data_IF_175763450646
#
_entry.id   IF_175763450646
#
_cell.length_a   1.000
_cell.length_b   1.000
_cell.length_c   1.000
_cell.angle_alpha   90.00
_cell.angle_beta   90.00
_cell.angle_gamma   90.00
#
_symmetry.space_group_name_H-M   'P 1'
#
loop_
_entity.id
_entity.type
_entity.pdbx_description
1 polymer ?
#
# COMPACT_ATOMS: atom_id res chain seq x y z
N UNK A 1 -23.58 11.34 22.30
CA UNK A 1 -22.52 10.02 23.29
C UNK A 1 -22.80 8.97 22.73
N UNK A 2 -22.69 8.03 22.02
CA UNK A 2 -22.74 6.66 21.77
C UNK A 2 -21.30 5.81 21.96
N UNK A 3 -21.80 5.16 22.56
CA UNK A 3 -20.24 4.31 23.54
C UNK A 3 -20.22 3.26 22.33
N UNK A 4 -18.89 2.81 21.97
CA UNK A 4 -18.25 2.11 21.19
C UNK A 4 -17.55 1.10 22.05
N UNK A 5 -18.22 0.06 22.23
CA UNK A 5 -17.94 -1.26 22.44
C UNK A 5 -16.85 -1.83 21.61
N UNK A 6 -15.88 -1.72 22.01
CA UNK A 6 -14.72 -2.59 21.76
C UNK A 6 -14.62 -4.21 22.62
N UNK A 7 -14.74 -4.64 21.58
CA UNK A 7 -14.81 -6.03 22.03
C UNK A 7 -12.95 -6.73 21.74
N UNK A 8 -12.64 -6.42 23.32
CA UNK A 8 -11.29 -7.13 23.66
C UNK A 8 -11.26 -8.64 23.37
N UNK A 9 -10.67 -9.65 22.84
CA UNK A 9 -10.12 -11.08 23.30
C UNK A 9 -9.35 -11.00 23.98
N UNK A 10 -9.46 -11.69 25.36
CA UNK A 10 -8.44 -11.52 25.81
C UNK A 10 -8.34 -13.28 25.98
N UNK A 11 -7.09 -13.91 25.83
CA UNK A 11 -6.93 -14.87 25.84
C UNK A 11 -6.16 -15.13 26.73
N UNK A 12 -6.49 -16.10 28.01
CA UNK A 12 -5.80 -16.13 29.33
C UNK A 12 -4.74 -17.70 28.87
N UNK A 13 -3.78 -17.14 28.92
CA UNK A 13 -2.81 -18.43 28.93
C UNK A 13 -2.44 -18.82 30.85
N UNK A 14 -3.52 -19.76 31.50
CA UNK A 14 -3.18 -20.35 32.52
C UNK A 14 -1.40 -21.04 32.40
N UNK A 15 -0.85 -20.37 33.40
CA UNK A 15 0.17 -21.28 33.91
C UNK A 15 -0.01 -22.41 34.39
N UNK A 16 0.89 -23.12 34.58
CA UNK A 16 1.34 -24.47 35.21
C UNK A 16 2.41 -25.37 34.35
N UNK A 17 3.56 -25.41 34.71
CA UNK A 17 4.91 -26.44 34.37
C UNK A 17 6.07 -26.04 33.40
N UNK A 18 6.98 -25.64 34.03
CA UNK A 18 8.17 -25.09 32.86
C UNK A 18 9.03 -26.55 33.16
N UNK A 19 9.02 -26.82 31.71
CA UNK A 19 9.76 -27.37 30.91
C UNK A 19 9.98 -27.83 29.63
N UNK A 20 10.74 -27.40 29.07
CA UNK A 20 11.31 -27.71 27.88
C UNK A 20 10.00 -27.42 26.34
N UNK A 21 10.02 -26.16 25.90
CA UNK A 21 9.21 -25.72 24.71
C UNK A 21 9.80 -26.27 23.61
N UNK A 22 9.92 -26.86 22.77
CA UNK A 22 11.01 -27.29 21.60
C UNK A 22 9.19 -26.55 20.92
N UNK A 23 10.23 -25.68 20.05
CA UNK A 23 9.23 -24.40 18.89
C UNK A 23 9.87 -25.45 17.72
N UNK A 24 8.95 -26.53 16.95
CA UNK A 24 8.98 -26.82 15.80
C UNK A 24 8.08 -26.00 14.96
N UNK A 25 8.59 -25.23 14.37
CA UNK A 25 8.00 -23.92 13.04
C UNK A 25 8.06 -25.23 11.74
N UNK A 26 6.16 -25.19 11.98
CA UNK A 26 6.06 -26.04 10.66
C UNK A 26 5.83 -25.19 9.89
N UNK A 27 6.64 -24.87 8.63
CA UNK A 27 6.49 -24.18 7.15
C UNK A 27 5.93 -25.10 6.03
N UNK A 28 4.66 -24.45 6.17
CA UNK A 28 3.78 -25.32 4.66
C UNK A 28 3.40 -24.74 3.88
N UNK A 29 4.67 -23.89 2.71
CA UNK A 29 4.54 -23.23 1.54
C UNK A 29 4.61 -24.74 0.30
N UNK A 30 3.51 -24.15 -0.77
CA UNK A 30 3.22 -24.99 -1.87
C UNK A 30 4.00 -26.71 -1.64
N UNK A 31 3.35 -27.20 -1.45
CA UNK A 31 3.53 -28.40 -1.48
C UNK A 31 4.63 -29.57 -1.01
N UNK A 32 5.30 -28.89 -0.59
CA UNK A 32 6.80 -29.11 0.27
C UNK A 32 6.40 -28.60 1.74
N UNK A 33 6.39 -30.23 2.37
CA UNK A 33 6.71 -29.92 3.79
C UNK A 33 8.36 -29.85 4.46
N UNK A 34 8.70 -29.22 4.61
CA UNK A 34 9.88 -28.98 5.24
C UNK A 34 10.12 -28.93 6.71
N UNK A 35 10.52 -29.27 7.82
CA UNK A 35 10.95 -29.71 8.94
C UNK A 35 12.06 -29.50 9.54
N UNK A 36 12.32 -28.37 10.11
CA UNK A 36 13.78 -28.28 10.22
C UNK A 36 13.78 -28.46 12.16
N UNK A 37 14.94 -29.78 12.56
CA UNK A 37 15.42 -30.12 13.55
C UNK A 37 16.88 -28.98 14.08
N UNK A 38 16.98 -27.79 13.80
CA UNK A 38 18.31 -27.40 14.33
C UNK A 38 18.45 -26.78 15.17
N UNK A 39 17.56 -26.48 16.11
CA UNK A 39 17.51 -25.37 16.92
C UNK A 39 17.55 -25.80 18.63
N UNK A 40 18.28 -26.73 19.28
CA UNK A 40 18.46 -26.87 20.80
C UNK A 40 19.80 -27.43 20.89
N UNK A 41 20.86 -27.86 20.14
CA UNK A 41 21.93 -29.11 20.75
C UNK A 41 23.12 -27.77 20.71
N UNK A 42 23.45 -26.69 20.68
CA UNK A 42 24.39 -25.85 20.57
C UNK A 42 24.76 -25.53 21.97
N UNK A 43 23.99 -24.86 23.03
CA UNK A 43 24.48 -24.85 24.47
C UNK A 43 24.51 -25.43 25.31
N UNK A 44 24.58 -27.08 24.92
CA UNK A 44 24.56 -27.85 26.11
C UNK A 44 26.05 -28.44 25.76
N UNK A 45 26.56 -28.79 24.12
CA UNK A 45 28.08 -29.01 24.16
C UNK A 45 29.27 -27.86 24.77
N UNK A 46 28.77 -27.18 25.01
CA UNK A 46 29.98 -25.73 25.69
C UNK A 46 29.91 -26.23 26.82
N UNK A 47 28.82 -26.82 27.86
CA UNK A 47 28.46 -26.47 29.17
C UNK A 47 28.87 -27.96 29.50
N UNK A 48 29.35 -28.74 28.84
CA UNK A 48 29.90 -29.85 29.02
C UNK A 48 30.95 -30.04 28.95
N UNK A 49 31.72 -29.64 27.61
CA UNK A 49 33.33 -29.08 27.36
C UNK A 49 33.78 -27.90 28.79
N UNK A 50 32.96 -27.07 28.98
CA UNK A 50 33.60 -26.28 30.00
C UNK A 50 33.65 -26.95 31.62
N UNK A 51 32.73 -27.63 31.86
CA UNK A 51 32.52 -28.82 33.08
C UNK A 51 33.66 -29.70 32.88
N UNK A 52 33.73 -30.58 31.49
CA UNK A 52 35.12 -31.33 31.42
C UNK A 52 36.19 -30.69 32.01
N UNK A 53 36.39 -29.43 31.68
CA UNK A 53 37.80 -28.68 31.62
C UNK A 53 37.78 -28.18 33.39
N UNK A 54 36.74 -28.07 33.80
CA UNK A 54 37.04 -27.43 35.33
C UNK A 54 36.93 -28.85 36.01
N UNK A 55 36.59 -29.89 35.79
CA UNK A 55 36.01 -31.48 36.52
C UNK A 55 37.94 -32.18 36.15
N UNK A 56 38.43 -31.56 35.08
CA UNK A 56 40.20 -32.06 34.92
C UNK A 56 41.13 -31.09 35.56
N UNK A 57 40.70 -30.15 36.49
CA UNK A 57 41.81 -29.33 36.53
C UNK A 57 42.74 -28.63 35.24
N UNK A 58 42.12 -28.26 34.53
CA UNK A 58 42.48 -27.57 33.22
C UNK A 58 42.62 -26.03 33.33
N UNK A 59 42.01 -25.50 34.90
CA UNK A 59 42.36 -23.99 34.86
C UNK A 59 43.72 -23.44 34.94
N UNK A 60 43.78 -22.88 33.90
CA UNK A 60 45.37 -22.32 34.24
C UNK A 60 45.41 -21.42 34.95
N UNK A 61 46.09 -21.82 36.42
CA UNK A 61 46.51 -20.65 37.37
C UNK A 61 47.81 -19.66 36.78
N UNK A 62 47.06 -18.20 37.39
CA UNK A 62 48.62 -17.39 36.78
C UNK A 62 49.54 -17.21 37.76
N UNK A 63 50.71 -18.18 37.43
CA UNK A 63 52.22 -17.94 37.93
C UNK A 63 52.85 -18.92 37.40
N UNK A 64 53.76 -18.74 36.45
CA UNK A 64 54.82 -19.33 36.90
C UNK A 64 56.37 -18.58 35.85
N UNK A 65 56.96 -18.98 36.23
CA UNK A 65 58.55 -17.84 35.68
C UNK A 65 58.50 -18.09 34.75
N UNK A 66 59.99 -17.51 33.95
CA UNK A 66 60.49 -17.98 32.63
C UNK A 66 61.50 -18.76 32.09
N UNK A 67 61.39 -19.55 31.41
CA UNK A 67 62.33 -20.08 30.94
C UNK A 67 63.21 -19.71 29.70
N UNK A 68 64.35 -19.90 29.99
CA UNK A 68 65.11 -18.76 28.71
C UNK A 68 65.32 -20.20 27.56
N UNK A 69 64.54 -19.44 26.45
CA UNK A 69 64.36 -20.80 25.66
C UNK A 69 65.18 -20.13 23.93
N UNK A 70 65.93 -20.68 23.32
CA UNK A 70 66.70 -20.01 22.06
C UNK A 70 66.26 -19.55 21.00
N UNK A 71 66.05 -18.82 20.16
CA UNK A 71 65.17 -18.54 19.05
C UNK A 71 65.55 -19.17 17.65
N UNK A 72 64.83 -20.03 17.63
CA UNK A 72 64.33 -20.49 16.33
C UNK A 72 63.11 -19.55 15.14
N UNK A 73 63.94 -19.14 14.38
CA UNK A 73 62.94 -18.40 13.36
C UNK A 73 61.48 -18.87 13.27
N UNK A 74 60.45 -18.29 14.08
CA UNK A 74 58.99 -18.46 14.16
C UNK A 74 58.28 -18.59 12.44
N UNK A 75 57.94 -19.72 11.74
CA UNK A 75 56.79 -19.84 10.91
C UNK A 75 55.83 -19.28 10.84
N UNK A 76 55.12 -18.42 11.87
CA UNK A 76 53.85 -17.90 12.37
C UNK A 76 53.27 -16.62 11.91
N UNK A 77 53.70 -15.95 11.04
CA UNK A 77 53.22 -14.83 10.32
C UNK A 77 52.26 -14.99 9.39
N UNK A 78 51.76 -15.96 8.57
CA UNK A 78 50.91 -16.27 7.76
C UNK A 78 49.60 -16.59 8.32
N UNK A 79 49.46 -17.54 9.24
CA UNK A 79 48.33 -18.29 10.37
C UNK A 79 47.88 -16.79 10.49
N UNK A 80 47.91 -15.88 11.43
CA UNK A 80 48.02 -14.31 12.40
C UNK A 80 46.99 -13.83 11.25
N UNK A 81 47.80 -13.36 10.06
CA UNK A 81 46.77 -13.05 8.82
C UNK A 81 45.94 -13.23 8.42
N UNK A 82 45.75 -14.92 8.02
CA UNK A 82 44.49 -15.33 7.67
C UNK A 82 43.17 -15.05 8.65
N UNK A 83 43.81 -15.47 10.17
CA UNK A 83 42.86 -14.84 10.70
C UNK A 83 42.09 -13.68 11.16
N UNK A 84 43.11 -12.75 11.14
CA UNK A 84 42.35 -11.26 11.09
C UNK A 84 41.44 -10.74 9.47
N UNK A 85 42.26 -11.61 8.31
CA UNK A 85 41.03 -11.50 7.33
C UNK A 85 39.92 -11.92 7.85
N UNK A 86 39.78 -13.15 8.45
CA UNK A 86 38.08 -14.18 8.75
C UNK A 86 37.50 -13.16 9.51
N UNK A 87 38.05 -12.96 10.34
CA UNK A 87 37.28 -12.02 11.40
C UNK A 87 36.98 -10.23 10.93
N UNK A 88 37.67 -9.35 9.60
CA UNK A 88 37.30 -8.53 9.32
C UNK A 88 36.04 -8.83 8.29
N UNK A 89 35.84 -9.81 7.98
CA UNK A 89 34.91 -10.52 6.77
C UNK A 89 33.88 -10.78 7.35
N UNK A 90 33.50 -11.60 8.43
CA UNK A 90 32.64 -11.60 9.64
C UNK A 90 32.05 -10.20 10.07
N UNK A 91 33.07 -9.67 10.33
CA UNK A 91 32.30 -7.66 10.44
C UNK A 91 31.58 -7.20 9.52
N UNK A 92 32.41 -7.15 8.42
CA UNK A 92 32.06 -6.71 7.00
C UNK A 92 30.26 -7.69 6.82
N UNK A 93 30.33 -8.56 7.06
CA UNK A 93 28.53 -8.97 6.23
C UNK A 93 27.99 -9.55 7.40
N UNK A 94 28.51 -8.97 8.66
CA UNK A 94 27.20 -8.68 9.68
C UNK A 94 26.54 -7.21 9.70
N UNK A 95 27.40 -6.01 9.29
CA UNK A 95 26.98 -4.90 8.38
C UNK A 95 26.17 -4.98 7.36
N UNK A 96 26.35 -5.74 6.38
CA UNK A 96 25.65 -5.80 5.35
C UNK A 96 24.33 -6.41 5.43
N UNK A 97 24.41 -7.56 6.28
CA UNK A 97 23.34 -7.99 6.78
C UNK A 97 22.34 -7.23 7.82
N UNK A 98 22.73 -6.33 8.61
CA UNK A 98 22.03 -5.27 9.09
C UNK A 98 21.32 -4.34 8.61
N UNK A 99 22.47 -3.71 7.36
CA UNK A 99 21.97 -2.75 6.09
C UNK A 99 20.60 -3.21 5.51
N UNK A 100 20.81 -4.48 4.93
CA UNK A 100 19.33 -5.27 4.43
C UNK A 100 18.63 -4.93 5.45
N UNK A 101 18.28 -5.85 6.51
CA UNK A 101 17.33 -6.00 7.65
C UNK A 101 16.69 -4.17 7.49
N UNK A 102 17.70 -3.32 7.86
CA UNK A 102 17.05 -1.73 7.92
C UNK A 102 16.40 -1.19 6.73
N UNK A 103 16.58 -1.69 5.48
CA UNK A 103 15.96 -1.43 4.31
C UNK A 103 14.65 -2.15 4.43
N UNK A 104 14.66 -3.34 4.79
CA UNK A 104 13.71 -4.35 5.33
C UNK A 104 12.18 -3.82 5.89
N UNK A 105 13.08 -2.90 6.38
CA UNK A 105 12.02 -2.90 7.94
C UNK A 105 11.59 -1.17 7.38
N UNK A 106 12.22 -0.23 6.48
CA UNK A 106 12.02 0.93 6.14
C UNK A 106 10.70 0.80 4.31
N UNK A 107 11.42 -0.83 3.83
CA UNK A 107 9.99 -1.32 3.04
C UNK A 107 8.61 -1.77 3.47
N UNK A 108 8.51 -1.99 4.56
CA UNK A 108 7.39 -2.20 5.39
C UNK A 108 6.86 -1.14 6.08
N UNK A 109 7.32 -0.33 6.32
CA UNK A 109 6.27 1.02 6.73
C UNK A 109 6.01 1.60 5.84
N UNK A 110 6.60 1.67 4.63
CA UNK A 110 6.33 2.02 3.85
C UNK A 110 4.58 1.75 2.98
N UNK A 111 5.36 -0.15 2.57
CA UNK A 111 4.01 -0.14 2.56
C UNK A 111 2.67 0.15 3.28
N UNK A 112 2.62 -0.31 4.46
CA UNK A 112 1.52 0.37 5.56
C UNK A 112 1.11 1.60 5.13
N UNK A 113 1.90 2.31 4.63
CA UNK A 113 1.49 3.87 4.47
C UNK A 113 0.77 4.01 3.26
N UNK A 114 1.27 3.16 2.14
CA UNK A 114 0.63 2.82 1.05
C UNK A 114 -1.20 2.18 1.13
N UNK A 115 -0.83 1.79 2.24
CA UNK A 115 -2.50 0.63 2.55
C UNK A 115 -3.29 2.10 2.74
N UNK A 116 -3.07 2.91 3.58
CA UNK A 116 -3.76 4.04 4.25
C UNK A 116 -4.18 5.09 3.47
N UNK A 117 -3.06 5.08 1.99
CA UNK A 117 -3.44 6.42 0.60
C UNK A 117 -4.41 5.44 -0.03
N UNK A 118 -4.48 4.40 -0.02
CA UNK A 118 -5.39 3.47 -0.89
C UNK A 118 -6.83 3.49 -0.52
N UNK A 119 -7.16 3.32 1.14
CA UNK A 119 -8.34 3.30 1.71
C UNK A 119 -8.78 4.71 1.63
N UNK A 120 -7.66 5.69 1.79
CA UNK A 120 -7.89 7.17 1.64
C UNK A 120 -8.51 7.19 0.25
N UNK A 121 -8.30 6.50 -0.72
CA UNK A 121 -8.67 7.12 -2.42
C UNK A 121 -9.50 6.41 -2.58
N UNK A 122 -10.26 5.19 -1.85
CA UNK A 122 -11.22 4.61 -1.52
C UNK A 122 -12.48 5.23 -1.35
N UNK A 123 -12.49 5.89 -0.18
CA UNK A 123 -13.18 6.85 0.93
C UNK A 123 -13.41 7.84 -0.38
N UNK A 124 -13.03 8.45 -0.82
CA UNK A 124 -12.83 9.43 -2.04
C UNK A 124 -13.70 9.71 -3.15
N UNK A 125 -13.26 8.23 -3.70
CA UNK A 125 -14.06 7.80 -5.04
C UNK A 125 -15.93 7.39 -4.72
N UNK A 126 -15.54 7.02 -3.14
CA UNK A 126 -17.29 6.45 -2.93
C UNK A 126 -17.67 8.05 -2.51
N UNK A 127 -17.46 8.93 -2.12
CA UNK A 127 -17.93 10.26 -1.86
C UNK A 127 -18.43 11.24 -3.12
N UNK A 128 -17.25 11.01 -3.99
CA UNK A 128 -17.46 12.23 -5.27
C UNK A 128 -18.42 11.57 -5.49
N UNK A 129 -18.27 10.11 -6.00
CA UNK A 129 -19.73 9.58 -7.09
C UNK A 129 -20.95 9.98 -6.49
N UNK A 130 -21.29 10.20 -4.70
CA UNK A 130 -22.62 10.65 -4.35
C UNK A 130 -22.70 11.93 -4.73
N UNK A 131 -21.73 12.90 -4.43
CA UNK A 131 -22.04 13.74 -4.36
C UNK A 131 -21.83 14.90 -5.98
N UNK A 132 -21.83 14.27 -6.51
CA UNK A 132 -22.04 14.09 -8.25
C UNK A 132 -23.54 13.43 -8.68
N UNK A 133 -24.34 13.02 -7.69
CA UNK A 133 -25.58 12.28 -8.11
C UNK A 133 -26.47 13.44 -7.50
N UNK A 134 -25.59 13.81 -6.49
CA UNK A 134 -26.39 15.00 -5.82
C UNK A 134 -26.47 16.33 -6.93
N UNK A 135 -25.35 16.75 -7.23
CA UNK A 135 -25.77 17.80 -8.29
C UNK A 135 -26.48 17.54 -9.70
N UNK A 136 -26.53 16.41 -10.25
CA UNK A 136 -27.00 15.91 -11.24
C UNK A 136 -28.67 15.97 -10.52
N UNK A 137 -29.36 15.76 -9.31
CA UNK A 137 -30.54 15.58 -8.84
C UNK A 137 -30.60 16.91 -8.44
N UNK A 138 -30.03 18.12 -7.61
CA UNK A 138 -30.45 19.76 -7.60
C UNK A 138 -30.40 20.37 -8.61
N UNK A 139 -29.58 19.68 -9.88
CA UNK A 139 -29.68 20.27 -11.64
C UNK A 139 -31.57 20.19 -12.32
N UNK A 140 -31.75 19.03 -11.90
CA UNK A 140 -33.30 18.60 -12.24
C UNK A 140 -34.44 19.29 -11.75
N UNK A 141 -33.79 19.41 -10.14
CA UNK A 141 -34.76 19.91 -9.40
C UNK A 141 -34.59 22.08 -10.30
N UNK A 142 -33.55 22.69 -10.31
CA UNK A 142 -33.55 23.71 -10.00
C UNK A 142 -33.99 24.34 -11.81
N UNK A 143 -34.01 22.91 -12.90
CA UNK A 143 -34.83 22.87 -14.25
C UNK A 143 -36.28 23.20 -14.40
N UNK A 144 -36.68 21.66 -13.21
CA UNK A 144 -38.27 21.87 -12.86
C UNK A 144 -38.72 23.06 -12.39
N UNK A 145 -38.17 23.69 -11.42
CA UNK A 145 -38.96 24.77 -10.66
C UNK A 145 -38.65 26.43 -11.61
N UNK A 146 -37.61 26.39 -12.63
CA UNK A 146 -37.41 27.26 -13.23
C UNK A 146 -38.83 27.33 -14.55
N UNK A 147 -38.99 25.50 -15.36
CA UNK A 147 -40.00 25.76 -16.32
C UNK A 147 -40.86 26.06 -15.85
N UNK A 148 -41.59 25.27 -14.15
CA UNK A 148 -43.06 25.93 -13.60
C UNK A 148 -43.31 27.39 -13.75
N UNK A 149 -42.10 28.09 -13.38
CA UNK A 149 -42.28 29.68 -13.11
C UNK A 149 -42.17 30.24 -14.59
N UNK A 150 -41.95 29.61 -15.27
CA UNK A 150 -42.13 30.12 -16.93
C UNK A 150 -43.63 29.60 -18.02
N UNK A 151 -44.35 29.56 -17.21
CA UNK A 151 -45.93 29.25 -17.77
C UNK A 151 -46.70 30.41 -17.44
N UNK A 152 -46.83 30.76 -18.38
CA UNK A 152 -47.29 32.08 -18.43
C UNK A 152 -49.04 32.41 -18.69
N UNK A 153 -48.97 33.23 -17.75
CA UNK A 153 -50.49 33.81 -17.03
C UNK A 153 -51.50 33.91 -18.05
N UNK A 154 -51.18 34.04 -19.25
CA UNK A 154 -51.80 34.72 -20.61
C UNK A 154 -53.10 33.80 -20.70
N UNK A 155 -53.65 32.86 -20.04
CA UNK A 155 -54.75 31.95 -20.22
C UNK A 155 -56.14 32.43 -19.63
N UNK A 156 -55.59 33.81 -18.80
CA UNK A 156 -56.90 34.30 -18.29
C UNK A 156 -57.34 35.65 -18.98
N UNK A 157 -57.01 36.16 -20.31
CA UNK A 157 -57.60 36.79 -20.81
C UNK A 157 -58.12 36.73 -22.03
N UNK A 158 -59.32 35.78 -22.05
CA UNK A 158 -60.26 35.88 -23.78
C UNK A 158 -60.93 34.66 -24.37
N UNK A 159 -61.67 34.69 -23.51
CA UNK A 159 -62.97 34.63 -24.07
C UNK A 159 -64.31 34.97 -23.53
N UNK A 160 -65.10 36.38 -23.26
CA UNK A 160 -65.48 37.26 -22.82
C UNK A 160 -66.62 37.22 -24.28
N UNK A 161 -67.60 36.20 -24.72
CA UNK A 161 -68.26 36.37 -25.38
C UNK A 161 -69.46 37.09 -24.86
N UNK A 162 -69.74 38.33 -25.37
CA UNK A 162 -71.17 39.21 -25.26
C UNK A 162 -72.28 38.84 -24.79
N UNK A 163 -72.43 38.93 -24.00
CA UNK A 163 -74.02 39.28 -23.54
C UNK A 163 -73.60 40.40 -21.87
N UNK A 164 -74.43 41.66 -22.98
CA UNK A 164 -74.97 42.92 -21.73
C UNK A 164 -76.25 41.81 -20.31
N UNK A 165 -75.56 42.86 -19.14
CA UNK A 165 -76.82 43.75 -19.07
C UNK A 165 -76.68 45.05 -18.49
N UNK A 166 -77.78 45.97 -18.15
CA UNK A 166 -76.95 47.41 -17.90
C UNK A 166 -77.06 47.80 -16.35
N UNK A 167 -76.99 48.18 -15.33
CA UNK A 167 -77.22 49.18 -14.28
C UNK A 167 -75.90 49.41 -13.87
N UNK A 168 -75.55 51.25 -14.10
CA UNK A 168 -75.27 51.89 -13.16
C UNK A 168 -75.29 52.20 -11.60
N UNK A 169 -73.91 53.26 -11.36
CA UNK A 169 -73.97 53.69 -10.04
C UNK A 169 -72.91 53.20 -9.04
N UNK A 170 -72.30 54.23 -8.86
CA UNK A 170 -71.87 54.49 -7.60
C UNK A 170 -70.36 54.46 -7.38
N UNK A 171 -69.14 55.52 -7.00
CA UNK A 171 -68.87 56.39 -6.14
C UNK A 171 -67.42 55.94 -6.17
N UNK A 172 -66.30 56.59 -6.72
CA UNK A 172 -65.26 57.29 -6.32
C UNK A 172 -65.51 57.55 -5.07
N UNK A 173 -64.15 56.78 -4.17
CA UNK A 173 -63.29 57.29 -2.97
C UNK A 173 -62.01 56.81 -3.04
N UNK A 174 -61.20 57.82 -2.70
CA UNK A 174 -59.90 57.98 -2.29
C UNK A 174 -59.61 57.54 -1.13
N UNK A 175 -58.69 56.40 -1.11
CA UNK A 175 -58.05 56.29 0.55
C UNK A 175 -56.48 56.47 0.44
N UNK A 176 -56.13 57.23 0.29
CA UNK A 176 -54.71 57.33 0.83
C UNK A 176 -54.07 56.54 1.74
N UNK A 177 -53.81 55.75 2.05
CA UNK A 177 -53.02 54.64 2.51
C UNK A 177 -51.31 54.71 3.13
N UNK A 178 -51.11 56.45 3.43
CA UNK A 178 -49.61 56.46 4.26
C UNK A 178 -49.68 55.10 5.42
N UNK A 179 -49.02 54.44 5.12
CA UNK A 179 -48.22 54.07 6.51
C UNK A 179 -47.01 53.39 6.99
N UNK A 180 -46.43 53.69 7.12
CA UNK A 180 -44.88 53.71 7.81
C UNK A 180 -44.64 52.33 7.31
N UNK A 181 -43.52 52.62 6.69
CA UNK A 181 -42.52 51.47 6.94
C UNK A 181 -41.43 51.63 7.88
N UNK A 182 -41.84 51.07 8.80
CA UNK A 182 -40.80 50.31 9.64
C UNK A 182 -40.30 49.38 9.60
N UNK A 183 -38.84 49.58 9.76
CA UNK A 183 -37.96 48.63 9.15
C UNK A 183 -38.41 47.50 10.23
N UNK A 184 -39.21 46.50 10.01
CA UNK A 184 -39.32 45.51 11.17
C UNK A 184 -37.77 44.71 10.95
N UNK A 185 -37.02 44.61 11.99
CA UNK A 185 -35.72 43.65 12.41
C UNK A 185 -36.26 42.42 12.44
N UNK A 186 -35.76 41.92 11.46
CA UNK A 186 -35.72 40.79 10.88
C UNK A 186 -35.74 39.72 12.02
N UNK A 187 -36.56 39.39 12.98
CA UNK A 187 -36.57 38.27 13.80
C UNK A 187 -35.82 37.01 13.62
N UNK A 188 -34.97 36.45 13.99
CA UNK A 188 -33.69 35.38 13.54
C UNK A 188 -34.26 33.79 13.88
N UNK A 189 -35.71 33.76 13.83
CA UNK A 189 -36.30 32.60 14.43
C UNK A 189 -36.49 31.95 13.54
N UNK A 190 -36.48 32.26 12.35
CA UNK A 190 -36.89 31.21 10.71
C UNK A 190 -35.79 30.72 10.56
N UNK A 191 -34.81 30.20 10.83
CA UNK A 191 -34.10 29.27 10.40
C UNK A 191 -34.59 28.18 9.74
N UNK A 192 -35.08 28.32 8.65
CA UNK A 192 -36.13 27.28 8.02
C UNK A 192 -34.34 26.49 7.75
N UNK A 193 -34.03 25.36 8.21
CA UNK A 193 -32.86 24.69 7.54
C UNK A 193 -32.28 24.60 5.91
N UNK A 194 -31.01 25.66 6.28
CA UNK A 194 -30.78 26.08 5.03
C UNK A 194 -30.57 24.99 4.04
N UNK A 195 -31.37 25.18 2.84
CA UNK A 195 -31.18 23.89 1.97
C UNK A 195 -29.75 24.10 1.38
N UNK A 196 -28.89 23.29 1.48
CA UNK A 196 -28.00 23.00 0.91
C UNK A 196 -27.77 23.74 -0.64
N UNK A 197 -27.35 24.72 -0.81
CA UNK A 197 -27.61 25.19 -2.56
C UNK A 197 -26.51 24.22 -3.29
N UNK A 198 -26.73 24.26 -4.78
CA UNK A 198 -25.43 23.63 -5.78
C UNK A 198 -23.86 24.13 -5.94
N UNK A 199 -23.97 24.86 -5.34
CA UNK A 199 -22.78 25.81 -4.77
C UNK A 199 -22.31 25.22 -4.01
N UNK A 200 -22.88 24.77 -2.91
CA UNK A 200 -21.73 24.81 -1.88
C UNK A 200 -21.60 22.80 -2.20
N UNK A 201 -22.84 21.98 -2.61
CA UNK A 201 -22.11 20.73 -3.33
C UNK A 201 -20.91 20.98 -4.28
N UNK A 202 -21.16 22.08 -5.21
CA UNK A 202 -20.26 21.93 -6.40
C UNK A 202 -18.71 22.12 -5.57
N UNK A 203 -18.82 23.26 -4.51
CA UNK A 203 -17.42 23.69 -4.00
C UNK A 203 -16.72 22.69 -3.04
N UNK A 204 -17.67 21.52 -2.39
CA UNK A 204 -17.36 19.98 -1.72
C UNK A 204 -16.61 19.09 -2.70
N UNK A 205 -17.54 18.77 -3.86
CA UNK A 205 -16.92 18.33 -4.99
C UNK A 205 -15.51 18.64 -5.40
N UNK A 206 -15.79 19.65 -5.71
CA UNK A 206 -14.04 20.23 -6.31
C UNK A 206 -13.38 19.84 -5.47
N UNK A 207 -13.09 20.33 -3.74
CA UNK A 207 -12.20 20.46 -2.70
C UNK A 207 -11.85 18.86 -3.06
N UNK A 208 -13.31 17.67 -2.86
CA UNK A 208 -12.79 16.32 -2.98
C UNK A 208 -11.90 15.82 -3.92
N UNK A 209 -11.96 16.56 -5.37
CA UNK A 209 -11.38 16.37 -6.67
C UNK A 209 -10.04 16.42 -6.41
N UNK A 210 -9.51 17.60 -5.75
CA UNK A 210 -8.49 17.99 -5.57
C UNK A 210 -8.18 17.29 -4.27
N UNK A 211 -8.27 16.89 -3.66
CA UNK A 211 -7.68 15.97 -2.73
C UNK A 211 -7.66 14.28 -2.98
N UNK A 212 -8.51 14.02 -3.84
CA UNK A 212 -8.32 12.94 -4.74
C UNK A 212 -6.78 12.40 -5.53
N UNK A 213 -6.36 13.81 -6.47
CA UNK A 213 -5.30 13.80 -7.06
C UNK A 213 -4.41 14.07 -6.30
N UNK A 214 -4.57 14.83 -5.51
CA UNK A 214 -3.11 14.62 -4.55
C UNK A 214 -2.83 13.38 -3.60
N UNK A 215 -3.98 12.56 -3.69
CA UNK A 215 -3.45 11.36 -2.50
C UNK A 215 -2.73 10.30 -4.25
N UNK A 216 -3.37 10.78 -5.21
CA UNK A 216 -2.72 9.56 -6.70
C UNK A 216 -1.51 10.15 -6.64
N UNK A 217 -1.20 11.03 -6.88
CA UNK A 217 0.29 11.93 -6.36
C UNK A 217 0.76 10.95 -5.56
N UNK A 218 0.41 11.65 -4.11
CA UNK A 218 1.23 10.81 -3.39
C UNK A 218 1.41 8.93 -3.22
N UNK A 219 0.43 8.56 -3.81
CA UNK A 219 0.76 7.38 -4.22
C UNK A 219 1.91 6.89 -5.54
N UNK A 220 2.02 7.74 -6.74
CA UNK A 220 2.90 7.18 -7.32
C UNK A 220 4.52 7.77 -6.36
N UNK A 221 4.79 8.63 -6.00
CA UNK A 221 5.72 8.63 -5.54
C UNK A 221 6.16 7.83 -4.33
N UNK A 222 5.04 7.36 -3.03
CA UNK A 222 5.16 6.37 -2.67
C UNK A 222 5.70 5.04 -3.34
N UNK A 223 4.77 4.35 -4.54
CA UNK A 223 5.67 3.39 -5.19
C UNK A 223 7.28 3.86 -5.82
N UNK A 224 7.42 4.90 -6.00
CA UNK A 224 8.60 5.08 -6.50
C UNK A 224 9.95 4.63 -5.47
N UNK A 225 9.32 5.19 -4.34
CA UNK A 225 9.97 4.81 -2.96
C UNK A 225 10.52 3.15 -2.60
N UNK A 226 9.18 3.03 -3.11
CA UNK A 226 9.25 1.17 -2.39
C UNK A 226 10.50 0.66 -3.52
N UNK A 227 10.07 1.05 -5.06
CA UNK A 227 11.18 0.64 -6.02
C UNK A 227 12.72 1.01 -5.76
N UNK A 228 13.14 2.15 -4.94
CA UNK A 228 14.29 2.65 -4.88
C UNK A 228 14.72 1.73 -3.41
N UNK A 229 14.23 1.18 -2.63
CA UNK A 229 14.50 0.73 -1.87
C UNK A 229 14.63 -1.20 -1.86
N UNK A 230 14.02 -1.56 -2.90
CA UNK A 230 13.87 -2.90 -3.34
C UNK A 230 15.07 -2.59 -4.22
N UNK A 231 15.64 -2.39 -4.87
CA UNK A 231 17.29 -1.67 -5.39
C UNK A 231 18.63 -1.46 -4.25
N UNK A 232 17.63 -1.04 -3.53
CA UNK A 232 18.76 -0.74 -2.43
C UNK A 232 19.10 -2.08 -1.95
N UNK A 233 18.01 -3.05 -1.46
CA UNK A 233 18.11 -4.05 -1.06
C UNK A 233 18.97 -4.92 -1.66
N UNK A 234 18.68 -5.19 -2.91
CA UNK A 234 19.57 -5.80 -4.05
C UNK A 234 20.88 -5.61 -4.29
N UNK A 235 21.29 -4.11 -4.25
CA UNK A 235 22.74 -4.37 -4.35
C UNK A 235 23.26 -4.83 -2.72
N UNK A 236 22.69 -4.79 -1.65
CA UNK A 236 23.08 -4.93 -0.68
C UNK A 236 23.12 -6.50 -0.46
N UNK A 237 22.40 -7.42 -0.89
CA UNK A 237 22.64 -8.83 -1.08
C UNK A 237 23.20 -9.12 -2.22
N UNK A 238 23.73 -8.06 -3.29
CA UNK A 238 24.96 -8.50 -4.36
C UNK A 238 26.60 -8.36 -3.67
N UNK A 239 26.51 -7.52 -2.62
CA UNK A 239 27.81 -7.25 -1.55
C UNK A 239 27.97 -8.09 -0.94
N UNK A 240 26.76 -8.40 -0.24
CA UNK A 240 27.06 -9.97 0.32
C UNK A 240 27.45 -10.90 -0.27
N UNK A 241 26.57 -11.91 -1.39
CA UNK A 241 27.32 -12.81 -2.22
C UNK A 241 28.70 -12.50 -2.62
N UNK A 242 28.85 -11.36 -2.67
CA UNK A 242 30.43 -11.00 -3.20
C UNK A 242 31.59 -11.60 -2.25
N UNK A 243 31.35 -11.26 -1.12
CA UNK A 243 32.40 -11.47 0.30
C UNK A 243 32.42 -13.27 0.33
N UNK A 244 30.73 -14.07 -0.08
CA UNK A 244 30.98 -15.30 0.14
C UNK A 244 31.84 -16.07 -0.95
N UNK A 245 31.72 -15.84 -2.00
CA UNK A 245 32.84 -16.33 -2.87
C UNK A 245 34.05 -15.61 -2.87
N UNK A 246 34.73 -14.83 -2.48
CA UNK A 246 35.77 -14.33 -1.61
C UNK A 246 36.20 -15.27 -0.73
N UNK A 247 35.25 -15.39 -0.21
CA UNK A 247 35.62 -16.35 1.09
C UNK A 247 36.12 -17.58 0.94
N UNK A 248 35.10 -18.12 -0.18
CA UNK A 248 35.09 -19.52 -0.74
C UNK A 248 36.27 -20.03 -1.48
N UNK A 249 36.63 -18.72 -2.22
CA UNK A 249 37.77 -18.81 -3.04
C UNK A 249 39.09 -18.68 -2.32
N UNK A 250 39.79 -18.60 -1.04
CA UNK A 250 40.38 -18.57 0.17
C UNK A 250 40.14 -20.21 0.61
N UNK A 251 39.41 -20.74 0.92
CA UNK A 251 39.06 -22.28 1.13
C UNK A 251 39.69 -23.72 0.38
N UNK A 252 40.10 -23.01 -1.00
CA UNK A 252 40.35 -23.76 -2.03
C UNK A 252 41.84 -24.30 -1.94
N UNK A 253 42.75 -23.76 -1.15
CA UNK A 253 43.77 -23.24 -1.81
C UNK A 253 44.66 -24.61 -1.32
N UNK A 254 44.09 -25.48 -1.09
CA UNK A 254 44.45 -27.20 -1.05
C UNK A 254 45.65 -27.51 -0.02
N UNK A 255 45.88 -26.48 1.02
CA UNK A 255 46.97 -26.64 2.21
C UNK A 255 45.87 -27.38 3.25
N UNK A 256 45.73 -28.24 3.32
CA UNK A 256 44.75 -29.08 4.20
C UNK A 256 45.47 -29.69 5.75
N UNK A 257 45.62 -29.20 6.36
CA UNK A 257 45.72 -28.49 7.84
C UNK A 257 44.62 -29.01 8.24
N UNK A 258 43.85 -30.03 9.22
CA UNK A 258 42.88 -30.23 9.76
C UNK A 258 42.13 -29.38 10.99
N UNK A 259 42.19 -27.80 11.03
CA UNK A 259 41.84 -27.17 11.68
C UNK A 259 40.28 -27.09 11.59
N UNK A 260 39.94 -28.02 12.29
CA UNK A 260 38.13 -27.90 12.10
C UNK A 260 37.62 -26.41 12.17
N UNK A 261 37.20 -26.49 11.81
CA UNK A 261 36.41 -24.97 11.20
C UNK A 261 35.26 -25.17 12.82
N UNK A 262 35.15 -23.74 13.46
CA UNK A 262 34.14 -24.29 14.60
C UNK A 262 32.85 -24.47 13.25
N UNK A 263 32.04 -25.62 13.87
CA UNK A 263 30.90 -26.05 12.64
C UNK A 263 29.81 -25.34 12.87
N UNK A 264 29.67 -24.25 13.64
CA UNK A 264 28.12 -23.15 13.31
C UNK A 264 28.14 -22.40 12.49
N UNK A 265 29.53 -21.54 12.53
CA UNK A 265 29.28 -20.26 12.21
C UNK A 265 28.99 -20.49 10.32
N UNK A 266 29.60 -21.03 9.50
CA UNK A 266 29.70 -21.03 8.26
C UNK A 266 28.04 -21.38 8.15
N UNK A 267 27.58 -22.56 8.13
CA UNK A 267 26.13 -23.10 8.22
C UNK A 267 25.06 -21.90 8.38
N UNK A 268 25.11 -20.90 9.80
CA UNK A 268 24.13 -20.12 9.52
C UNK A 268 24.36 -18.42 9.25
N UNK A 269 25.37 -18.64 8.56
CA UNK A 269 26.13 -17.42 6.98
C UNK A 269 25.16 -17.67 5.80
N UNK A 270 25.11 -18.97 5.42
CA UNK A 270 24.35 -19.66 3.86
C UNK A 270 23.03 -19.35 4.40
N UNK A 271 22.56 -19.87 5.66
CA UNK A 271 21.47 -19.91 6.15
C UNK A 271 20.81 -18.58 5.92
N UNK A 272 21.21 -17.55 6.43
CA UNK A 272 20.82 -16.40 6.29
C UNK A 272 20.98 -15.61 4.98
N UNK A 273 22.15 -15.95 4.44
CA UNK A 273 21.59 -15.49 2.60
C UNK A 273 20.58 -15.82 1.69
N UNK A 274 20.47 -17.29 2.44
CA UNK A 274 19.40 -17.48 1.61
C UNK A 274 17.71 -17.38 1.46
N UNK A 275 17.65 -16.85 3.31
CA UNK A 275 16.63 -16.25 3.67
C UNK A 275 16.27 -14.62 3.24
N UNK A 276 17.79 -14.13 2.96
CA UNK A 276 17.71 -12.37 2.22
C UNK A 276 17.13 -12.85 0.73
N UNK A 277 17.49 -14.00 -0.12
CA UNK A 277 17.14 -14.00 -1.19
C UNK A 277 15.94 -14.41 -1.58
N UNK A 278 14.91 -14.94 -0.51
CA UNK A 278 14.00 -15.39 -0.56
C UNK A 278 13.06 -14.23 -0.05
N UNK A 279 13.47 -13.28 1.03
CA UNK A 279 13.09 -12.08 1.12
C UNK A 279 12.82 -11.17 -0.07
N UNK A 280 13.70 -11.02 -1.09
CA UNK A 280 13.88 -10.13 -2.01
C UNK A 280 13.13 -10.44 -2.92
N UNK A 281 13.24 -11.71 -3.16
CA UNK A 281 12.57 -12.12 -4.63
C UNK A 281 11.09 -12.21 -4.35
N UNK A 282 10.51 -12.44 -2.98
CA UNK A 282 9.27 -11.99 -2.27
C UNK A 282 8.76 -10.52 -2.84
N UNK A 283 9.28 -9.75 -2.50
CA UNK A 283 9.74 -7.99 -2.10
C UNK A 283 9.61 -7.58 -3.65
N UNK A 284 10.25 -8.31 -4.54
CA UNK A 284 10.03 -8.12 -6.03
C UNK A 284 8.62 -8.36 -6.42
N UNK A 285 8.46 -9.61 -6.48
CA UNK A 285 7.28 -10.13 -6.60
C UNK A 285 6.06 -8.96 -6.44
N UNK A 286 6.00 -9.05 -5.04
CA UNK A 286 4.75 -7.76 -4.70
C UNK A 286 4.98 -6.67 -4.72
N UNK A 287 6.19 -6.16 -5.39
CA UNK A 287 6.29 -4.64 -5.57
C UNK A 287 5.75 -4.86 -7.17
N UNK A 288 6.03 -5.71 -7.87
CA UNK A 288 5.06 -5.77 -9.16
C UNK A 288 4.25 -5.99 -9.22
N UNK A 289 3.27 -6.53 -8.69
CA UNK A 289 1.68 -6.97 -8.36
C UNK A 289 1.17 -5.27 -7.60
N UNK A 290 1.81 -4.84 -6.82
CA UNK A 290 1.38 -3.53 -6.53
C UNK A 290 1.65 -1.94 -7.80
N UNK A 291 2.41 -2.50 -8.52
CA UNK A 291 1.91 -1.94 -9.86
C UNK A 291 1.23 -1.90 -10.57
N UNK A 292 0.77 -3.16 -10.80
CA UNK A 292 -0.14 -3.39 -11.65
C UNK A 292 -1.59 -3.04 -10.69
N UNK A 293 -2.09 -3.09 -9.75
CA UNK A 293 -2.96 -2.84 -9.14
C UNK A 293 -3.26 -1.48 -9.40
N UNK A 294 -1.78 -0.71 -8.79
CA UNK A 294 -1.78 1.14 -8.91
C UNK A 294 -2.22 1.45 -10.29
N UNK A 295 -1.46 1.18 -11.15
CA UNK A 295 -2.31 1.31 -12.63
C UNK A 295 -3.76 0.72 -12.70
N UNK A 296 -4.41 -0.45 -12.90
CA UNK A 296 -5.56 -0.37 -12.36
C UNK A 296 -6.56 0.66 -12.23
N UNK A 297 -5.62 1.08 -10.92
CA UNK A 297 -6.49 2.13 -10.16
C UNK A 297 -6.78 3.44 -11.11
N UNK A 298 -5.56 3.93 -11.57
CA UNK A 298 -5.35 5.15 -12.45
C UNK A 298 -6.47 4.83 -13.51
N UNK A 299 -5.86 3.73 -14.40
CA UNK A 299 -6.49 3.43 -15.48
C UNK A 299 -8.39 3.77 -15.00
N UNK A 300 -8.55 3.60 -14.42
CA UNK A 300 -10.27 3.76 -13.86
C UNK A 300 -10.64 4.77 -13.59
N UNK A 301 -10.00 5.94 -13.86
CA UNK A 301 -10.63 7.28 -13.46
C UNK A 301 -11.34 7.85 -14.91
N UNK A 302 -10.60 7.31 -15.86
CA UNK A 302 -11.34 8.02 -17.99
C UNK A 302 -12.51 7.77 -17.91
N UNK A 303 -13.09 6.35 -16.68
CA UNK A 303 -14.32 5.47 -17.57
C UNK A 303 -15.61 6.68 -17.21
N UNK A 304 -14.98 8.16 -16.59
CA UNK A 304 -15.96 8.98 -15.75
C UNK A 304 -16.52 10.08 -16.64
N UNK A 305 -16.23 10.12 -18.03
CA UNK A 305 -16.28 11.30 -18.62
C UNK A 305 -17.29 10.94 -20.22
N UNK A 306 -17.73 9.40 -20.33
CA UNK A 306 -18.22 9.40 -21.60
C UNK A 306 -20.07 8.60 -21.60
N UNK A 307 -20.19 8.90 -20.39
CA UNK A 307 -21.27 8.92 -20.50
C UNK A 307 -22.96 9.97 -20.95
N UNK A 308 -22.29 10.65 -21.63
CA UNK A 308 -22.93 12.27 -21.76
C UNK A 308 -22.96 12.42 -23.80
N UNK A 309 -22.50 11.14 -24.36
CA UNK A 309 -22.75 11.27 -25.74
C UNK A 309 -23.70 10.23 -26.11
N UNK A 310 -24.37 9.19 -25.58
CA UNK A 310 -25.12 8.00 -25.64
C UNK A 310 -26.51 8.62 -26.82
N UNK A 311 -26.69 9.55 -26.47
CA UNK A 311 -27.96 10.34 -27.22
C UNK A 311 -27.57 11.03 -28.31
N UNK A 312 -26.95 10.40 -29.38
CA UNK A 312 -27.33 11.07 -31.18
C UNK A 312 -27.48 10.09 -31.34
N UNK A 313 -28.98 10.31 -31.37
CA UNK A 313 -30.33 9.73 -32.33
C UNK A 313 -29.49 9.80 -34.01
N UNK A 314 -29.55 8.46 -34.44
CA UNK A 314 -29.07 8.26 -35.61
C UNK A 314 -29.91 9.54 -36.58
N UNK A 315 -30.00 10.07 -37.16
CA UNK A 315 -30.09 10.44 -38.38
C UNK A 315 -28.47 10.35 -39.15
N UNK A 316 -29.02 9.34 -40.09
CA UNK A 316 -27.63 9.14 -40.93
C UNK A 316 -27.97 10.46 -42.31
N UNK A 317 -27.38 10.88 -42.38
CA UNK A 317 -27.27 11.66 -43.39
C UNK A 317 -25.42 11.53 -44.31
N UNK A 318 -25.12 11.24 -45.00
CA UNK A 318 -24.20 10.71 -46.27
C UNK A 318 -23.56 12.20 -46.32
N UNK A 319 -22.21 12.15 -45.49
CA UNK A 319 -21.29 13.08 -46.30
C UNK A 319 -19.63 13.07 -45.81
N UNK A 320 -19.44 12.93 -46.79
CA UNK A 320 -17.01 12.39 -46.48
C UNK A 320 -16.50 13.25 -46.59
N UNK A 321 -15.26 12.88 -45.68
CA UNK A 321 -14.16 13.72 -45.47
C UNK A 321 -13.60 14.47 -43.95
N UNK A 322 -12.40 13.84 -43.86
CA UNK A 322 -11.64 14.89 -43.13
C UNK A 322 -10.91 14.44 -41.85
N UNK A 323 -10.09 13.55 -41.46
CA UNK A 323 -8.85 13.70 -41.18
C UNK A 323 -8.48 14.36 -39.74
N UNK A 324 -8.28 13.49 -38.90
CA UNK A 324 -7.95 13.45 -37.78
C UNK A 324 -6.60 12.25 -36.74
N UNK A 325 -5.73 12.92 -36.88
CA UNK A 325 -4.64 11.86 -36.33
C UNK A 325 -4.55 11.34 -35.03
N UNK A 326 -5.05 10.01 -35.07
CA UNK A 326 -4.91 8.74 -34.16
C UNK A 326 -3.12 8.54 -34.23
N UNK A 327 -2.62 8.69 -32.94
CA UNK A 327 -1.31 8.23 -32.41
C UNK A 327 -1.52 6.53 -32.18
N UNK A 328 -0.92 5.82 -33.24
CA UNK A 328 -0.77 4.94 -33.17
C UNK A 328 0.50 4.33 -32.47
N UNK A 329 0.34 3.48 -31.22
CA UNK A 329 1.63 2.63 -30.84
C UNK A 329 1.33 1.31 -31.00
N UNK A 330 1.51 0.26 -32.10
CA UNK A 330 1.56 -0.40 -32.11
C UNK A 330 2.27 -1.21 -33.10
N UNK A 331 3.54 -1.81 -32.57
CA UNK A 331 4.43 -2.79 -33.36
C UNK A 331 4.61 -3.87 -32.67
N UNK A 332 3.27 -4.88 -33.35
CA UNK A 332 3.37 -6.30 -33.24
C UNK A 332 2.95 -6.67 -34.51
N UNK A 333 3.93 -7.23 -35.49
CA UNK A 333 3.48 -8.12 -36.57
C UNK A 333 3.43 -9.34 -36.21
N UNK A 334 2.04 -10.26 -35.91
CA UNK A 334 1.55 -11.11 -36.20
C UNK A 334 0.02 -11.43 -36.07
N UNK A 335 -0.72 -11.50 -37.12
CA UNK A 335 -2.22 -11.65 -37.11
C UNK A 335 -2.98 -12.86 -36.73
N UNK A 336 -3.77 -13.05 -35.93
CA UNK A 336 -4.68 -13.60 -35.35
C UNK A 336 -5.99 -12.76 -35.24
N UNK A 337 -7.39 -13.34 -35.70
CA UNK A 337 -8.35 -12.66 -35.72
C UNK A 337 -8.50 -12.59 -34.26
N UNK A 338 -9.03 -11.14 -34.04
CA UNK A 338 -9.68 -11.07 -32.40
C UNK A 338 -11.26 -10.78 -32.66
N UNK A 339 -11.87 -12.05 -32.13
CA UNK A 339 -13.20 -11.90 -31.89
C UNK A 339 -13.50 -10.85 -30.85
N UNK A 340 -14.00 -9.96 -31.40
CA UNK A 340 -14.54 -8.09 -31.03
C UNK A 340 -15.33 -9.07 -29.38
N UNK A 341 -14.77 -9.50 -28.35
CA UNK A 341 -14.57 -9.72 -26.74
C UNK A 341 -14.74 -8.20 -25.61
N UNK A 342 -16.09 -7.74 -26.20
CA UNK A 342 -16.21 -6.05 -25.51
C UNK A 342 -16.53 -6.59 -24.20
N UNK A 343 -15.28 -6.58 -23.47
CA UNK A 343 -14.69 -6.83 -21.78
C UNK A 343 -15.86 -6.13 -21.33
N UNK A 344 -16.67 -6.22 -20.36
CA UNK A 344 -17.05 -5.70 -19.32
C UNK A 344 -16.42 -4.23 -18.65
N UNK A 345 -17.10 -3.46 -19.28
CA UNK A 345 -16.89 -2.36 -18.44
C UNK A 345 -17.30 -2.41 -16.90
N UNK A 346 -15.88 -2.30 -16.34
CA UNK A 346 -16.11 -2.44 -14.84
C UNK A 346 -16.07 -1.03 -14.24
N UNK A 347 -17.18 -0.28 -13.40
CA UNK A 347 -17.60 0.83 -13.11
C UNK A 347 -16.07 1.27 -12.29
N UNK A 348 -15.84 2.18 -12.14
CA UNK A 348 -14.46 2.75 -11.71
C UNK A 348 -14.41 2.55 -9.37
N UNK A 349 -15.71 2.29 -9.15
CA UNK A 349 -16.23 2.17 -7.57
C UNK A 349 -15.76 0.81 -7.30
N UNK A 350 -15.87 -0.04 -8.69
CA UNK A 350 -15.67 -1.88 -8.08
C UNK A 350 -13.79 -1.73 -7.66
N UNK A 351 -13.80 -1.36 -9.31
CA UNK A 351 -12.16 -1.09 -9.37
C UNK A 351 -11.27 -0.97 -8.38
N UNK A 352 -11.55 0.38 -7.20
CA UNK A 352 -10.69 0.80 -6.60
C UNK A 352 -10.71 0.23 -5.29
N UNK A 353 -12.50 -0.87 -4.82
CA UNK A 353 -12.91 -1.29 -4.19
C UNK A 353 -11.97 -2.58 -3.96
N UNK A 354 -11.86 -3.16 -5.13
CA UNK A 354 -11.02 -4.42 -5.28
C UNK A 354 -9.23 -4.56 -5.36
N UNK A 355 -9.15 -3.25 -5.48
CA UNK A 355 -7.29 -3.40 -5.61
C UNK A 355 -6.88 -2.89 -4.05
N UNK A 356 -8.05 -2.34 -3.25
CA UNK A 356 -7.97 -2.59 -1.68
C UNK A 356 -8.03 -3.69 -1.16
N UNK A 357 -8.99 -4.70 -1.32
CA UNK A 357 -9.02 -5.80 -0.77
C UNK A 357 -8.30 -7.00 -1.16
N UNK A 358 -7.45 -6.77 -2.44
CA UNK A 358 -6.17 -6.93 -3.11
C UNK A 358 -4.96 -7.13 -3.06
N UNK A 359 -5.14 -5.77 -2.25
CA UNK A 359 -4.01 -5.10 -1.23
C UNK A 359 -4.06 -5.71 0.19
N UNK A 360 -4.90 -5.81 1.09
CA UNK A 360 -5.05 -5.74 2.21
C UNK A 360 -5.20 -7.84 2.37
N UNK A 361 -6.00 -8.46 1.16
CA UNK A 361 -6.18 -9.98 1.55
C UNK A 361 -4.79 -10.73 1.06
N UNK A 362 -3.33 -10.57 0.59
CA UNK A 362 -1.80 -10.85 0.59
C UNK A 362 -1.09 -10.20 1.93
N UNK A 363 -1.45 -9.04 2.67
CA UNK A 363 -0.34 -8.89 3.72
C UNK A 363 -0.92 -10.13 4.54
N UNK A 364 -1.75 -10.64 5.04
CA UNK A 364 -2.02 -11.70 5.88
C UNK A 364 -1.61 -13.23 4.85
N UNK A 365 -1.14 -13.00 3.95
CA UNK A 365 -0.53 -14.45 3.16
C UNK A 365 0.87 -14.85 3.87
N UNK A 366 0.97 -15.99 4.08
CA UNK A 366 2.18 -16.85 4.93
C UNK A 366 3.64 -16.30 4.16
N UNK A 367 3.90 -15.79 3.49
CA UNK A 367 4.99 -14.90 3.28
C UNK A 367 5.90 -13.72 4.11
N UNK A 368 4.68 -13.19 4.79
CA UNK A 368 5.13 -12.17 5.99
C UNK A 368 5.60 -12.78 7.39
N UNK A 369 5.32 -14.15 7.80
CA UNK A 369 6.11 -14.54 8.97
C UNK A 369 7.37 -15.00 8.36
N UNK A 370 8.30 -15.22 7.75
CA UNK A 370 9.41 -15.21 7.28
C UNK A 370 9.89 -13.78 7.52
N UNK A 371 9.84 -12.86 7.00
CA UNK A 371 10.02 -11.20 7.36
C UNK A 371 10.22 -11.18 8.58
N UNK A 372 9.06 -11.17 9.59
CA UNK A 372 9.09 -11.28 10.70
C UNK A 372 9.89 -11.69 11.66
N UNK A 373 10.37 -13.17 11.45
CA UNK A 373 10.78 -13.87 12.10
C UNK A 373 12.76 -13.74 11.51
N UNK A 374 12.94 -13.22 10.50
CA UNK A 374 14.11 -11.98 10.46
C UNK A 374 14.32 -11.21 10.92
N UNK A 375 13.27 -10.61 11.23
CA UNK A 375 13.23 -9.38 11.92
C UNK A 375 13.68 -9.39 13.32
N UNK A 376 13.26 -10.35 13.90
CA UNK A 376 13.40 -10.78 15.35
C UNK A 376 14.59 -11.57 15.50
N UNK A 377 15.70 -11.41 14.32
CA UNK A 377 16.94 -12.16 14.69
C UNK A 377 17.94 -11.37 14.48
#
# INVERSE_FOLDING_TARGET
>A
MRSNRVKRWHIEYSSHSVSTLCINTLLVLDDTVFIDYTHTVSNMADYQQSFQDFMLGRSSAPGSPPAVSTSLPSPSSSANRQQQQRKRNQKQTGSVFKAFVGRLEEWTQLDDQMFDILQSIHNLRTRLAWEQQQLKQLRVQNLMSTAAQQLPAEAVAGTRTNETPPCHGFLQANAMAVMSSTPQRPTTNDISPTALTEDDVSMAYNADLRRHERMITLLRSQMGSLSQIQDAMGRRLDEWMSFEMESAAFMDDGSHGNIEAPPGSAANYRLRLSHCERIFAHTSKELFRKQILAQRLFDSYDGLQDESNGCKDGVVDGGAVGSGVRYINSIDPHGGGIDDESGPHMSSRRTAKECVVAWQSKQRSNGWSIVEEILKC
#
